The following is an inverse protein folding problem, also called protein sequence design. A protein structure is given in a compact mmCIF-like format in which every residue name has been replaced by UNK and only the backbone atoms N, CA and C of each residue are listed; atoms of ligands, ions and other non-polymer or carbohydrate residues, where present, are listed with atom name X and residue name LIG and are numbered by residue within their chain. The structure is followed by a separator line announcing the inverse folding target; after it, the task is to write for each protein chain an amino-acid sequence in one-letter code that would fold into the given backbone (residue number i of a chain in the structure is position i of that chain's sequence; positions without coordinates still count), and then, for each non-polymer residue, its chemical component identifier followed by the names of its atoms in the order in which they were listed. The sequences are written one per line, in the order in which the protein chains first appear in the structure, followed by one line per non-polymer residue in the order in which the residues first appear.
data_IF_547506075476
#
_entry.id   IF_547506075476
#
_cell.length_a   1.000
_cell.length_b   1.000
_cell.length_c   1.000
_cell.angle_alpha   90.00
_cell.angle_beta   90.00
_cell.angle_gamma   90.00
#
_symmetry.space_group_name_H-M   'P 1'
#
loop_
_entity.id
_entity.type
_entity.pdbx_description
1 polymer ?
#
# COMPACT_ATOMS: atom_id res chain seq x y z
N UNK A 1 -17.96 -5.27 17.95
CA UNK A 1 -18.36 -5.34 16.83
C UNK A 1 -17.27 -6.55 16.69
N UNK A 2 -17.74 -7.88 16.14
CA UNK A 2 -16.98 -8.69 16.11
C UNK A 2 -16.65 -8.75 14.41
N UNK A 3 -15.04 -8.74 14.17
CA UNK A 3 -14.37 -8.38 13.12
C UNK A 3 -14.69 -9.96 12.46
N UNK A 4 -15.46 -10.12 10.57
CA UNK A 4 -15.52 -11.17 9.94
C UNK A 4 -14.13 -12.00 10.20
N UNK A 5 -14.35 -13.10 10.30
CA UNK A 5 -12.93 -13.81 10.11
C UNK A 5 -12.32 -13.97 8.70
N UNK A 6 -11.11 -13.43 8.59
CA UNK A 6 -10.54 -13.43 7.56
C UNK A 6 -10.72 -14.71 6.44
N UNK A 7 -10.48 -14.63 5.13
CA UNK A 7 -10.89 -16.05 4.39
C UNK A 7 -9.47 -16.07 4.51
N UNK A 8 -9.44 -17.72 3.70
CA UNK A 8 -8.21 -18.97 3.93
C UNK A 8 -7.13 -18.15 3.37
N UNK A 9 -7.42 -17.59 2.12
CA UNK A 9 -6.38 -17.56 1.59
C UNK A 9 -5.65 -15.86 1.79
N UNK A 10 -6.19 -15.26 2.78
CA UNK A 10 -5.72 -13.95 3.59
C UNK A 10 -4.72 -14.46 4.58
N UNK A 11 -5.36 -15.37 5.38
CA UNK A 11 -4.98 -16.18 6.47
C UNK A 11 -3.60 -16.85 5.70
N UNK A 12 -3.45 -17.34 5.28
CA UNK A 12 -2.26 -17.88 4.46
C UNK A 12 -1.20 -17.17 4.50
N UNK A 13 -1.57 -15.69 3.65
CA UNK A 13 -0.42 -14.59 3.39
C UNK A 13 -0.06 -14.13 4.52
N UNK A 14 -1.04 -13.99 5.64
CA UNK A 14 -0.72 -13.66 6.96
C UNK A 14 0.56 -14.46 7.48
N UNK A 15 0.46 -16.02 7.43
CA UNK A 15 1.03 -16.44 7.73
C UNK A 15 2.52 -16.82 7.52
N UNK A 16 2.16 -16.60 5.82
CA UNK A 16 3.60 -16.63 4.78
C UNK A 16 4.79 -15.65 5.41
N UNK A 17 4.17 -14.76 5.32
CA UNK A 17 4.77 -13.21 6.18
C UNK A 17 5.29 -13.01 7.39
N UNK A 18 4.32 -13.89 8.47
CA UNK A 18 5.22 -13.74 9.74
C UNK A 18 6.28 -14.99 9.31
N UNK A 19 6.01 -16.59 8.92
CA UNK A 19 7.63 -16.82 8.53
C UNK A 19 8.46 -16.51 8.11
N UNK A 20 8.71 -15.65 7.20
CA UNK A 20 9.25 -15.27 6.47
C UNK A 20 10.33 -13.86 6.78
N UNK A 21 9.29 -12.93 7.95
CA UNK A 21 10.36 -12.06 8.73
C UNK A 21 10.92 -12.97 10.21
N UNK A 22 10.13 -13.83 10.50
CA UNK A 22 11.19 -14.92 11.96
C UNK A 22 11.84 -15.40 11.23
N UNK A 23 12.07 -15.92 9.93
CA UNK A 23 13.79 -16.30 8.99
C UNK A 23 14.53 -15.37 8.78
N UNK A 24 14.26 -14.40 8.47
CA UNK A 24 14.86 -13.33 8.66
C UNK A 24 15.57 -12.35 9.87
N UNK A 25 14.72 -11.91 10.93
CA UNK A 25 15.16 -11.91 12.22
C UNK A 25 16.60 -13.34 12.48
N UNK A 26 16.30 -14.39 12.68
CA UNK A 26 16.48 -15.04 13.27
C UNK A 26 18.22 -15.18 12.82
N UNK A 27 18.24 -14.42 11.72
CA UNK A 27 19.48 -14.23 10.73
C UNK A 27 20.14 -13.00 11.14
N UNK A 28 19.33 -12.21 11.32
CA UNK A 28 19.68 -10.71 11.62
C UNK A 28 19.33 -9.97 13.07
N UNK A 29 20.04 -10.45 13.99
CA UNK A 29 19.62 -10.37 15.54
C UNK A 29 20.50 -9.23 15.52
N UNK A 30 19.76 -7.75 15.40
CA UNK A 30 20.27 -6.72 15.54
C UNK A 30 19.19 -5.80 17.16
N UNK A 31 20.28 -5.22 18.00
CA UNK A 31 19.69 -5.01 19.44
C UNK A 31 18.00 -4.12 19.35
N UNK A 32 18.16 -3.80 18.49
CA UNK A 32 16.55 -2.93 18.05
C UNK A 32 15.59 -3.45 17.00
N UNK A 33 16.46 -4.49 16.73
CA UNK A 33 15.35 -4.63 15.10
C UNK A 33 14.11 -5.99 15.62
N UNK A 34 14.28 -6.46 16.75
CA UNK A 34 12.73 -6.71 16.79
C UNK A 34 11.44 -6.45 17.09
N UNK A 35 11.98 -5.16 17.29
CA UNK A 35 10.66 -4.33 17.43
C UNK A 35 10.15 -3.56 16.39
N UNK A 36 11.10 -3.36 15.16
CA UNK A 36 10.93 -3.59 13.92
C UNK A 36 10.19 -4.16 13.08
N UNK A 37 10.75 -5.08 13.31
CA UNK A 37 10.06 -6.54 12.43
C UNK A 37 8.59 -6.93 13.43
N UNK A 38 8.56 -6.77 14.71
CA UNK A 38 6.72 -6.78 15.13
C UNK A 38 6.52 -5.59 14.49
N UNK A 39 6.69 -4.63 14.39
CA UNK A 39 5.60 -3.12 13.84
C UNK A 39 6.00 -3.07 11.83
N UNK A 40 6.44 -4.09 11.48
CA UNK A 40 6.25 -4.26 10.03
C UNK A 40 5.49 -5.62 9.92
N UNK A 41 5.57 -6.30 10.49
CA UNK A 41 4.37 -7.90 10.50
C UNK A 41 3.15 -7.24 11.25
N UNK A 42 2.83 -6.19 12.19
CA UNK A 42 1.56 -5.55 12.23
C UNK A 42 0.91 -5.12 11.37
N UNK A 43 1.96 -4.08 10.81
CA UNK A 43 1.32 -3.27 9.80
C UNK A 43 1.40 -3.90 8.63
N UNK A 44 1.99 -5.24 7.86
CA UNK A 44 1.35 -5.98 7.09
C UNK A 44 0.00 -6.86 7.52
N UNK A 45 -0.34 -7.50 8.25
CA UNK A 45 -1.72 -7.72 8.78
C UNK A 45 -3.10 -6.83 8.65
N UNK A 46 -2.44 -5.48 9.12
CA UNK A 46 -3.48 -4.55 9.10
C UNK A 46 -3.67 -4.48 7.57
N UNK A 47 -3.14 -4.67 6.79
CA UNK A 47 -2.96 -4.05 5.21
C UNK A 47 -3.81 -5.18 4.73
N UNK A 48 -3.99 -6.22 5.22
CA UNK A 48 -4.24 -7.81 4.38
C UNK A 48 -5.87 -7.43 4.96
N UNK A 49 -5.80 -7.15 6.46
CA UNK A 49 -7.38 -7.33 7.10
C UNK A 49 -8.38 -6.36 5.81
N UNK A 50 -7.73 -5.06 5.89
CA UNK A 50 -8.18 -4.15 4.96
C UNK A 50 -8.61 -3.78 3.65
N UNK A 51 -7.96 -5.13 2.98
CA UNK A 51 -7.73 -5.23 1.45
C UNK A 51 -8.48 -5.43 0.36
N UNK A 52 -9.13 -3.82 -0.06
CA UNK A 52 -9.93 -3.88 -1.05
C UNK A 52 -10.77 -4.94 -1.68
N UNK A 53 -9.55 -5.76 -2.10
CA UNK A 53 -9.78 -7.11 -3.12
C UNK A 53 -10.16 -8.13 -1.99
N UNK A 54 -9.82 -8.31 -0.62
CA UNK A 54 -10.53 -9.22 -0.09
C UNK A 54 -9.60 -10.80 -0.13
N UNK A 55 -10.63 -11.65 -0.88
CA UNK A 55 -9.82 -12.82 -1.05
C UNK A 55 -9.50 -13.19 -2.83
N UNK A 56 -10.11 -12.51 -3.69
CA UNK A 56 -9.50 -12.42 -4.73
C UNK A 56 -8.27 -11.33 -4.71
N UNK A 57 -7.51 -11.27 -4.00
CA UNK A 57 -6.30 -10.16 -3.92
C UNK A 57 -5.05 -11.01 -5.29
N UNK A 58 -4.83 -10.46 -5.90
CA UNK A 58 -4.15 -10.90 -6.62
C UNK A 58 -2.27 -11.16 -5.99
N UNK A 59 -1.19 -11.32 -6.12
CA UNK A 59 0.00 -11.59 -5.33
C UNK A 59 0.17 -10.12 -5.02
N UNK A 60 1.08 -9.36 -3.67
CA UNK A 60 1.50 -8.36 -3.43
C UNK A 60 2.09 -7.47 -4.17
N UNK A 61 2.95 -8.17 -5.14
CA UNK A 61 3.91 -7.47 -5.65
C UNK A 61 3.31 -7.19 -7.14
N UNK A 62 2.19 -7.61 -7.70
CA UNK A 62 1.30 -7.27 -8.91
C UNK A 62 -0.13 -6.55 -8.36
N UNK A 63 -0.19 -5.98 -6.79
CA UNK A 63 -1.24 -5.52 -7.09
C UNK A 63 -1.51 -3.96 -7.78
N UNK A 64 -2.37 -3.34 -8.24
CA UNK A 64 -2.53 -2.67 -8.75
C UNK A 64 -2.61 -1.09 -7.71
N UNK A 65 -3.08 -1.17 -6.96
CA UNK A 65 -3.44 -0.25 -5.62
C UNK A 65 -1.83 -0.41 -4.86
N UNK A 66 -1.26 0.97 -4.75
CA UNK A 66 -0.33 1.46 -4.15
C UNK A 66 -0.27 0.83 -2.26
N UNK A 67 -1.21 0.24 -1.37
CA UNK A 67 -1.15 0.52 -0.42
C UNK A 67 -0.07 0.30 0.51
N UNK A 68 0.88 -0.25 0.60
CA UNK A 68 1.95 -0.02 1.54
C UNK A 68 2.84 1.29 1.27
N UNK A 69 3.55 2.06 2.33
CA UNK A 69 4.37 3.05 2.45
C UNK A 69 5.77 2.81 1.74
N UNK A 70 5.86 3.49 1.02
CA UNK A 70 7.55 2.81 0.07
C UNK A 70 8.25 2.76 0.91
N UNK A 71 8.80 3.04 2.43
CA UNK A 71 9.87 2.32 3.21
C UNK A 71 9.34 1.41 3.52
N UNK A 72 8.19 0.88 3.88
CA UNK A 72 8.15 -0.56 4.44
C UNK A 72 7.82 -1.29 3.17
N UNK A 73 7.41 -0.69 2.45
CA UNK A 73 7.20 -1.97 0.91
C UNK A 73 8.85 -2.63 0.83
N UNK A 74 10.21 -1.70 0.53
CA UNK A 74 11.07 -1.55 0.56
C UNK A 74 11.58 -3.02 1.83
N UNK A 75 10.95 -2.53 3.05
CA UNK A 75 11.78 -3.31 4.29
C UNK A 75 10.95 -5.27 3.68
N UNK A 76 9.85 -5.19 3.06
CA UNK A 76 9.07 -6.35 3.10
C UNK A 76 9.71 -6.79 1.93
N UNK A 77 10.25 -6.20 0.93
CA UNK A 77 10.50 -7.09 -0.57
C UNK A 77 12.29 -7.22 -0.36
N UNK A 78 12.92 -6.65 0.60
CA UNK A 78 14.38 -7.23 0.67
C UNK A 78 13.95 -8.30 2.09
N UNK A 79 12.60 -8.39 2.97
CA UNK A 79 12.31 -9.68 3.18
C UNK A 79 12.72 -11.02 2.17
N UNK A 80 11.44 -10.92 2.02
CA UNK A 80 11.16 -11.79 0.80
C UNK A 80 11.38 -12.35 -0.12
N UNK A 81 12.41 -11.88 -0.41
CA UNK A 81 14.21 -11.44 -1.23
C UNK A 81 14.67 -12.91 -0.96
N UNK A 82 14.79 -12.53 0.72
CA UNK A 82 16.50 -12.92 1.28
C UNK A 82 15.54 -14.09 1.52
N UNK A 83 14.35 -14.23 2.31
CA UNK A 83 13.64 -15.71 3.02
C UNK A 83 13.11 -15.80 1.68
N UNK A 84 12.62 -15.82 0.40
CA UNK A 84 11.60 -17.04 -0.56
C UNK A 84 12.33 -18.06 -1.10
N UNK A 85 13.98 -18.03 -0.85
CA UNK A 85 14.71 -19.59 -1.71
C UNK A 85 14.71 -20.18 0.00
N UNK A 86 15.01 -20.10 1.31
CA UNK A 86 15.11 -20.47 2.16
C UNK A 86 13.99 -20.91 2.95
N UNK A 87 12.83 -20.33 2.72
CA UNK A 87 11.73 -20.87 2.98
C UNK A 87 11.15 -22.19 2.56
N UNK A 88 11.44 -22.27 1.39
CA UNK A 88 11.77 -24.03 0.65
C UNK A 88 12.35 -25.14 1.32
N UNK A 89 13.36 -24.13 1.96
CA UNK A 89 13.44 -25.79 3.50
C UNK A 89 12.95 -25.81 4.52
N UNK A 90 12.62 -24.80 5.06
CA UNK A 90 12.11 -24.99 6.30
C UNK A 90 10.45 -25.21 6.07
N UNK A 91 9.98 -24.78 5.04
CA UNK A 91 8.37 -24.72 4.72
C UNK A 91 8.35 -25.21 3.51
N UNK A 92 8.34 -26.31 2.91
CA UNK A 92 8.44 -26.14 1.27
C UNK A 92 7.16 -26.18 0.82
N UNK A 93 5.90 -26.61 1.77
CA UNK A 93 4.82 -27.05 1.16
C UNK A 93 3.83 -25.35 1.21
N UNK A 94 4.29 -24.39 1.94
CA UNK A 94 4.01 -23.20 2.40
C UNK A 94 4.43 -22.08 1.02
N UNK A 95 5.85 -22.79 1.22
CA UNK A 95 6.62 -21.81 0.10
C UNK A 95 6.21 -21.88 -1.27
N UNK A 96 5.89 -23.27 -1.74
CA UNK A 96 5.16 -23.92 -3.38
C UNK A 96 4.06 -23.11 -3.33
N UNK A 97 3.21 -22.85 -2.27
CA UNK A 97 2.15 -22.54 -2.25
C UNK A 97 1.64 -21.02 -2.59
N UNK A 98 2.72 -20.80 -1.92
CA UNK A 98 3.22 -19.06 -2.02
C UNK A 98 3.81 -18.62 -3.66
N UNK A 99 4.41 -19.64 -3.94
CA UNK A 99 5.28 -19.29 -5.21
C UNK A 99 4.01 -19.60 -6.68
N UNK A 100 2.55 -20.19 -5.79
CA UNK A 100 1.50 -20.48 -6.70
C UNK A 100 0.74 -19.21 -6.70
N UNK A 101 0.32 -18.96 -5.82
CA UNK A 101 -0.39 -18.00 -5.39
C UNK A 101 0.24 -16.36 -5.79
N UNK A 102 1.80 -16.47 -6.09
CA UNK A 102 2.54 -15.47 -7.00
C UNK A 102 2.28 -14.81 -8.47
N UNK A 103 1.50 -16.11 -8.97
CA UNK A 103 1.06 -16.49 -10.34
C UNK A 103 -0.32 -15.57 -10.68
N UNK A 104 -1.31 -15.76 -9.34
CA UNK A 104 -2.52 -15.02 -9.63
C UNK A 104 -2.24 -13.89 -10.68
N UNK A 105 -3.94 -14.25 -11.50
CA UNK A 105 -4.46 -13.23 -12.09
C UNK A 105 -4.28 -11.92 -11.47
N UNK A 106 -4.25 -10.54 -11.86
CA UNK A 106 -4.19 -9.44 -11.08
C UNK A 106 -6.05 -9.59 -11.80
N UNK A 107 -7.13 -8.92 -10.71
CA UNK A 107 -8.62 -8.66 -10.99
C UNK A 107 -8.37 -7.44 -12.13
N UNK A 108 -9.41 -6.81 -12.99
CA UNK A 108 -9.65 -6.09 -13.44
C UNK A 108 -10.16 -4.88 -12.95
N UNK A 109 -8.84 -3.73 -12.74
CA UNK A 109 -9.21 -2.58 -11.54
C UNK A 109 -8.77 -1.64 -12.32
N UNK A 110 -10.21 -0.24 -12.51
CA UNK A 110 -10.51 0.57 -13.16
C UNK A 110 -8.53 1.78 -12.48
N UNK A 111 -7.89 1.61 -13.06
CA UNK A 111 -6.87 3.09 -13.01
C UNK A 111 -7.72 4.02 -13.30
N UNK A 112 -7.47 5.35 -11.78
CA UNK A 112 -8.03 6.73 -11.85
C UNK A 112 -7.31 7.09 -13.03
N UNK A 113 -6.40 6.78 -14.30
CA UNK A 113 -5.67 7.70 -15.14
C UNK A 113 -6.46 7.34 -16.06
N UNK A 114 -7.35 6.78 -16.34
CA UNK A 114 -8.50 6.30 -17.12
C UNK A 114 -9.90 7.19 -17.00
N UNK A 115 -10.09 7.12 -16.81
CA UNK A 115 -10.93 8.61 -15.97
C UNK A 115 -10.96 10.06 -17.51
N UNK A 116 -11.64 10.32 -18.07
CA UNK A 116 -11.59 11.48 -18.89
C UNK A 116 -11.57 12.52 -17.66
N UNK A 117 -10.09 12.86 -17.43
CA UNK A 117 -10.51 14.70 -17.14
C UNK A 117 -11.69 15.38 -17.80
N UNK A 118 -12.99 15.67 -17.13
CA UNK A 118 -13.40 16.74 -17.31
C UNK A 118 -12.52 17.82 -17.02
N UNK A 119 -12.30 18.36 -18.35
CA UNK A 119 -12.00 20.23 -18.30
C UNK A 119 -12.86 20.79 -17.28
N UNK A 120 -12.75 21.15 -16.28
CA UNK A 120 -13.07 22.04 -15.07
C UNK A 120 -12.82 23.56 -15.78
N UNK A 121 -13.34 24.53 -16.71
CA UNK A 121 -12.67 25.38 -16.87
C UNK A 121 -12.35 26.87 -15.87
N UNK A 122 -11.55 26.83 -16.38
CA UNK A 122 -10.58 28.48 -15.51
C UNK A 122 -10.36 29.16 -15.48
N UNK A 123 -11.88 30.15 -16.85
CA UNK A 123 -11.30 31.14 -17.64
C UNK A 123 -12.64 31.70 -17.13
N UNK A 124 -12.45 32.51 -16.12
CA UNK A 124 -13.48 33.86 -15.89
C UNK A 124 -13.28 34.24 -14.31
N UNK A 125 -12.06 34.91 -13.60
CA UNK A 125 -12.04 35.76 -12.60
C UNK A 125 -10.85 36.69 -12.84
N UNK A 126 -10.86 37.52 -13.81
CA UNK A 126 -9.61 38.65 -13.94
C UNK A 126 -10.16 39.67 -14.81
N UNK A 127 -11.55 39.50 -15.13
CA UNK A 127 -12.00 40.65 -15.75
C UNK A 127 -12.98 41.75 -14.87
N UNK A 128 -12.95 41.31 -13.51
CA UNK A 128 -14.49 42.47 -12.13
C UNK A 128 -13.46 43.11 -11.54
N UNK A 129 -11.90 43.57 -11.51
CA UNK A 129 -11.44 44.42 -11.31
C UNK A 129 -11.09 45.99 -12.15
N UNK A 130 -12.02 46.60 -12.31
CA UNK A 130 -11.99 48.20 -13.08
C UNK A 130 -13.17 48.78 -13.21
N UNK A 131 -13.51 49.39 -12.25
CA UNK A 131 -14.46 50.46 -12.50
C UNK A 131 -14.57 51.23 -10.57
N UNK A 132 -13.57 51.60 -10.72
CA UNK A 132 -13.46 52.94 -9.40
C UNK A 132 -14.20 54.36 -10.03
N UNK A 133 -15.00 54.60 -9.39
CA UNK A 133 -15.48 56.19 -9.71
C UNK A 133 -14.47 57.13 -9.45
N UNK A 134 -14.14 58.46 -10.69
CA UNK A 134 -14.10 59.91 -10.24
C UNK A 134 -15.38 60.21 -9.03
N UNK A 135 -14.57 60.74 -8.25
CA UNK A 135 -14.95 62.21 -7.78
C UNK A 135 -13.94 62.86 -6.56
N UNK A 136 -13.19 64.49 -7.15
CA UNK A 136 -13.68 65.03 -6.21
C UNK A 136 -14.02 65.29 -4.79
N UNK A 137 -13.02 66.57 -3.83
CA UNK A 137 -12.55 67.12 -3.93
C UNK A 137 -11.44 67.78 -3.10
N UNK A 138 -10.78 68.80 -2.88
CA UNK A 138 -10.67 70.12 -2.30
C UNK A 138 -10.18 70.15 -0.99
N UNK A 139 -9.12 70.35 -0.40
CA UNK A 139 -9.28 71.65 0.47
C UNK A 139 -8.74 71.33 2.06
N UNK A 140 -7.73 71.76 3.23
CA UNK A 140 -6.75 72.98 3.25
C UNK A 140 -6.85 72.95 4.51
N UNK A 141 -5.62 73.20 4.85
CA UNK A 141 -4.72 74.30 6.40
C UNK A 141 -4.89 72.74 7.37
#
# INVERSE_FOLDING_TARGET
MARTPLGKYRQREIRTVGLMIELYENHHPETDANAQYKDLFSYAIKRLERCQFGEDKPACKHCPIHCYQPARREAIKTIMRWSGPRMLLRHPILAIRHLIDDHRPVPDYPNKETSPKASTGRETRLASQQTAPTDADLTLK
#
